data_IF_457723295442
#
_entry.id   IF_457723295442
#
_cell.length_a   1.000
_cell.length_b   1.000
_cell.length_c   1.000
_cell.angle_alpha   90.00
_cell.angle_beta   90.00
_cell.angle_gamma   90.00
#
_symmetry.space_group_name_H-M   'P 1'
#
loop_
_entity.id
_entity.type
_entity.pdbx_description
1 polymer ?
#
# COMPACT_ATOMS: atom_id res chain seq x y z
N UNK A 1 -1.50 -2.89 6.69
CA UNK A 1 -3.09 -2.17 6.85
C UNK A 1 -3.47 -2.93 7.53
N UNK A 2 -4.36 -2.14 8.86
CA UNK A 2 -5.60 -2.21 9.72
C UNK A 2 -6.70 -2.15 9.09
N UNK A 3 -7.23 -3.06 9.57
CA UNK A 3 -8.95 -2.84 9.42
C UNK A 3 -9.72 -2.66 10.76
N UNK A 4 -10.32 -1.56 10.73
CA UNK A 4 -10.84 -0.78 11.44
C UNK A 4 -12.41 -0.96 11.36
N UNK A 5 -13.46 -1.27 12.31
CA UNK A 5 -14.50 -1.38 12.53
C UNK A 5 -14.87 -0.23 12.93
N UNK A 6 -15.42 0.89 11.94
CA UNK A 6 -15.86 2.17 12.81
C UNK A 6 -16.78 2.60 14.09
N UNK A 7 -18.10 1.25 13.25
CA UNK A 7 -19.11 0.80 14.61
C UNK A 7 -18.20 1.09 15.80
N UNK A 8 -17.35 -0.06 16.07
CA UNK A 8 -16.95 -0.40 17.23
C UNK A 8 -15.73 0.53 17.76
N UNK A 9 -15.33 1.33 17.10
CA UNK A 9 -14.39 2.96 17.14
C UNK A 9 -15.17 3.78 17.50
N UNK A 10 -15.74 4.48 16.94
CA UNK A 10 -17.16 5.11 17.62
C UNK A 10 -17.76 4.55 18.90
N UNK A 11 -18.20 3.71 19.83
CA UNK A 11 -17.93 2.85 20.46
C UNK A 11 -17.52 3.27 21.55
N UNK A 12 -16.03 3.56 20.84
CA UNK A 12 -14.82 3.63 22.50
C UNK A 12 -14.26 1.96 22.90
N UNK A 13 -14.52 1.00 21.34
CA UNK A 13 -13.87 -0.13 22.01
C UNK A 13 -12.82 -0.40 22.13
N UNK A 14 -12.08 0.45 21.83
CA UNK A 14 -10.27 0.56 21.89
C UNK A 14 -9.47 -0.15 21.02
N UNK A 15 -9.07 -1.16 21.21
CA UNK A 15 -7.99 -1.94 20.30
C UNK A 15 -8.57 -3.31 19.69
N UNK A 16 -9.88 -3.45 20.07
CA UNK A 16 -10.89 -4.13 19.20
C UNK A 16 -12.03 -3.51 18.61
N UNK A 17 -11.35 -2.38 18.04
CA UNK A 17 -11.74 -1.81 17.29
C UNK A 17 -11.01 -2.38 15.72
N UNK A 18 -9.79 -2.66 16.07
CA UNK A 18 -9.24 -3.28 14.86
C UNK A 18 -9.12 -4.73 14.92
N UNK A 19 -10.30 -4.87 13.52
CA UNK A 19 -10.59 -6.29 13.50
C UNK A 19 -9.63 -7.14 12.64
N UNK A 20 -8.81 -6.17 11.63
CA UNK A 20 -7.89 -7.74 11.12
C UNK A 20 -6.55 -6.90 10.75
N UNK A 21 -5.57 -7.14 10.47
CA UNK A 21 -4.72 -6.45 10.38
C UNK A 21 -3.95 -7.60 9.09
N UNK A 22 -4.15 -6.93 7.75
CA UNK A 22 -3.71 -7.64 6.57
C UNK A 22 -1.48 -7.33 6.11
N UNK A 23 -0.87 -8.01 6.32
CA UNK A 23 0.35 -7.82 5.65
C UNK A 23 0.35 -7.62 4.48
N UNK A 24 0.91 -6.24 4.42
CA UNK A 24 1.62 -5.66 3.18
C UNK A 24 3.22 -6.00 2.56
N UNK A 25 3.19 -7.03 2.02
CA UNK A 25 5.06 -7.25 1.69
C UNK A 25 5.21 -7.37 0.24
N UNK A 26 6.60 -6.61 -0.35
CA UNK A 26 6.90 -6.10 -1.37
C UNK A 26 6.93 -7.26 -2.09
N UNK A 27 7.03 -7.51 -3.47
CA UNK A 27 7.45 -8.33 -4.31
C UNK A 27 8.50 -8.83 -3.97
N UNK A 28 9.09 -9.97 -3.91
CA UNK A 28 10.63 -10.34 -3.12
C UNK A 28 10.68 -10.49 -2.46
N UNK A 29 9.48 -10.31 -1.14
CA UNK A 29 9.88 -9.83 0.49
C UNK A 29 10.46 -9.31 0.84
N UNK A 30 9.75 -8.22 2.16
CA UNK A 30 10.35 -7.35 2.95
C UNK A 30 9.15 -6.16 3.73
N UNK A 31 9.77 -5.35 3.82
CA UNK A 31 9.16 -4.14 4.27
C UNK A 31 7.92 -3.49 3.09
N UNK A 32 6.74 -2.94 2.91
CA UNK A 32 6.18 -2.85 2.14
C UNK A 32 5.88 -1.22 2.12
N UNK A 33 6.24 -0.46 3.15
CA UNK A 33 6.40 0.98 3.52
C UNK A 33 5.55 1.76 2.77
N UNK A 34 3.86 1.70 3.68
CA UNK A 34 2.51 2.07 2.92
C UNK A 34 2.41 3.42 3.31
N UNK A 35 2.26 4.13 1.91
CA UNK A 35 2.23 5.85 2.20
C UNK A 35 0.76 6.74 2.09
N UNK A 36 0.40 6.33 0.77
CA UNK A 36 -1.01 6.56 0.38
C UNK A 36 -2.09 5.30 0.71
N UNK A 37 -3.55 5.32 0.51
CA UNK A 37 -4.72 4.54 0.40
C UNK A 37 -5.42 4.92 -0.14
N UNK A 38 -6.19 4.70 -1.42
CA UNK A 38 -7.40 4.93 -1.53
C UNK A 38 -8.65 3.75 -2.00
N UNK A 39 -9.56 4.18 -1.88
CA UNK A 39 -10.87 3.44 -1.98
C UNK A 39 -11.81 3.50 -3.38
N UNK A 40 -12.28 2.64 -3.77
CA UNK A 40 -13.15 2.33 -4.56
C UNK A 40 -14.48 3.04 -4.42
N UNK A 41 -14.88 3.59 -5.40
CA UNK A 41 -16.41 3.92 -5.15
C UNK A 41 -17.74 2.94 -4.49
N UNK A 42 -17.23 2.04 -5.00
CA UNK A 42 -17.96 1.00 -4.17
C UNK A 42 -18.30 -0.04 -3.18
N UNK A 43 -16.47 0.32 -2.35
CA UNK A 43 -15.99 0.13 -1.01
C UNK A 43 -15.64 -1.34 -1.32
N UNK A 44 -15.69 -1.76 -2.28
CA UNK A 44 -14.63 -3.53 -2.43
C UNK A 44 -13.38 -3.30 -2.50
N UNK A 45 -13.02 -2.34 -2.82
CA UNK A 45 -11.40 -2.43 -2.29
C UNK A 45 -10.51 -1.06 -2.32
N UNK A 46 -9.64 -1.55 -0.81
CA UNK A 46 -8.76 -0.09 -1.03
C UNK A 46 -7.41 -0.70 -1.90
N UNK A 47 -6.93 0.45 -2.44
CA UNK A 47 -5.00 0.20 -3.25
C UNK A 47 -4.45 0.95 -1.84
N UNK A 48 -3.23 0.37 -1.32
CA UNK A 48 -2.33 0.98 -0.84
C UNK A 48 -1.11 1.21 -1.37
N UNK A 49 -0.76 2.29 -1.64
CA UNK A 49 0.55 2.87 -2.52
C UNK A 49 1.88 2.08 -1.23
N UNK A 50 3.14 2.52 -1.64
CA UNK A 50 4.34 2.20 -0.95
C UNK A 50 5.41 1.78 -1.92
N UNK A 51 6.45 1.64 -1.36
CA UNK A 51 7.98 1.11 -1.72
C UNK A 51 8.91 1.02 -1.14
N UNK A 52 9.57 0.46 -1.88
CA UNK A 52 11.12 -0.17 -0.84
C UNK A 52 12.05 1.11 -1.02
N UNK A 53 12.87 1.29 0.06
CA UNK A 53 13.96 1.97 0.38
C UNK A 53 15.15 1.27 -0.43
N UNK A 54 15.94 1.77 -1.39
CA UNK A 54 17.24 1.04 -1.59
C UNK A 54 17.42 0.35 -0.67
N UNK A 55 17.65 -0.85 -0.18
CA UNK A 55 18.54 -1.95 0.81
C UNK A 55 19.61 -1.79 0.30
N UNK A 56 20.62 -1.39 1.23
CA UNK A 56 21.83 -2.00 1.00
C UNK A 56 23.47 -0.61 0.37
N UNK A 57 22.98 0.63 1.06
CA UNK A 57 23.89 1.18 1.04
C UNK A 57 24.29 1.72 2.11
N UNK A 58 25.72 1.67 2.76
CA UNK A 58 26.52 1.74 3.55
C UNK A 58 26.27 3.50 4.68
N UNK A 59 25.22 4.11 4.42
CA UNK A 59 24.93 5.77 4.99
C UNK A 59 23.85 5.22 5.24
N UNK A 60 22.77 4.63 6.57
CA UNK A 60 21.78 4.53 6.93
C UNK A 60 20.73 5.34 6.63
N UNK A 61 20.26 4.45 5.22
CA UNK A 61 19.37 4.90 4.43
C UNK A 61 18.46 6.68 4.74
N UNK A 62 19.00 7.34 4.38
CA UNK A 62 18.14 7.91 4.39
C UNK A 62 18.46 8.91 3.21
N UNK A 63 17.98 9.13 1.75
CA UNK A 63 17.95 9.74 0.82
C UNK A 63 18.82 8.84 -0.38
N UNK A 64 19.01 7.82 -0.60
CA UNK A 64 18.98 6.82 -1.37
C UNK A 64 17.52 6.38 -1.87
N UNK A 65 16.95 7.09 -2.95
CA UNK A 65 15.72 6.76 -3.25
C UNK A 65 16.19 5.65 -5.02
N UNK A 66 14.93 4.91 -5.34
CA UNK A 66 15.30 3.84 -6.14
C UNK A 66 16.35 4.73 -7.72
N UNK A 67 15.64 5.99 -7.53
CA UNK A 67 15.89 6.55 -8.89
C UNK A 67 17.87 6.85 -8.72
N UNK A 68 18.16 6.58 -7.53
CA UNK A 68 19.80 6.65 -7.48
C UNK A 68 20.72 5.12 -7.39
N UNK A 69 19.59 4.54 -8.15
CA UNK A 69 20.15 2.84 -7.85
C UNK A 69 19.09 2.76 -9.60
N UNK A 70 20.50 2.92 -10.45
CA UNK A 70 20.50 2.33 -11.82
C UNK A 70 19.62 1.21 -12.47
N UNK A 71 19.88 0.43 -11.39
CA UNK A 71 19.47 -1.30 -11.48
C UNK A 71 18.15 -1.52 -11.54
N UNK A 72 17.72 -0.46 -10.35
CA UNK A 72 16.20 -0.82 -10.09
C UNK A 72 15.02 0.77 -10.64
N UNK A 73 15.40 0.93 -11.80
CA UNK A 73 13.94 1.78 -12.25
C UNK A 73 12.88 1.09 -11.50
N UNK A 74 12.14 2.36 -10.22
CA UNK A 74 10.52 2.09 -10.45
C UNK A 74 10.37 0.84 -9.61
N UNK A 75 10.87 1.06 -8.34
CA UNK A 75 10.50 0.38 -6.51
C UNK A 75 8.90 0.16 -6.29
N UNK A 76 7.95 1.21 -6.77
CA UNK A 76 7.17 1.52 -5.71
C UNK A 76 5.89 0.34 -6.52
N UNK A 77 4.90 0.11 -5.59
CA UNK A 77 4.18 -0.65 -5.55
C UNK A 77 2.88 -0.72 -5.19
N UNK A 78 1.65 -0.93 -5.90
CA UNK A 78 0.13 -0.22 -5.07
C UNK A 78 -0.35 -1.83 -4.22
N UNK A 79 -0.62 -2.16 -3.90
CA UNK A 79 -1.67 -3.44 -3.17
C UNK A 79 -3.16 -2.68 -3.59
N UNK A 80 -3.88 -4.05 -4.21
CA UNK A 80 -5.03 -4.09 -3.86
C UNK A 80 -5.93 -5.15 -3.31
N UNK A 81 -6.34 -4.56 -2.25
CA UNK A 81 -6.66 -5.12 -0.96
C UNK A 81 -8.25 -5.58 -1.37
N UNK A 82 -8.76 -6.31 -1.02
CA UNK A 82 -10.26 -6.90 -1.06
C UNK A 82 -10.84 -6.65 0.49
N UNK A 83 -11.33 -5.41 0.44
CA UNK A 83 -12.51 -5.09 1.96
C UNK A 83 -12.93 -6.57 2.64
N UNK A 84 -13.40 -7.26 1.80
CA UNK A 84 -14.77 -8.39 2.42
C UNK A 84 -13.69 -9.00 3.21
N UNK A 85 -13.13 -9.08 2.32
CA UNK A 85 -11.83 -11.07 2.76
C UNK A 85 -10.88 -10.38 3.47
N UNK A 86 -10.30 -9.14 3.26
CA UNK A 86 -9.68 -8.74 4.46
C UNK A 86 -7.70 -8.85 3.69
N UNK A 87 -7.61 -9.25 2.26
CA UNK A 87 -6.75 -9.47 1.85
C UNK A 87 -6.13 -9.18 0.65
N UNK A 88 -4.58 -9.35 0.48
CA UNK A 88 -4.17 -8.26 -1.02
C UNK A 88 -4.75 -9.46 -1.83
N UNK A 89 -5.37 -8.94 -2.94
CA UNK A 89 -5.82 -9.98 -4.18
C UNK A 89 -4.81 -9.34 -5.37
N UNK A 90 -4.45 -8.38 -5.59
CA UNK A 90 -3.38 -8.28 -6.18
C UNK A 90 -2.34 -7.06 -6.01
N UNK A 91 -1.35 -7.17 -6.64
CA UNK A 91 -0.22 -6.08 -6.62
C UNK A 91 0.47 -5.18 -7.68
N UNK A 92 -0.08 -4.18 -7.84
CA UNK A 92 0.89 -3.59 -9.28
C UNK A 92 2.47 -2.76 -8.62
N UNK A 93 3.00 -3.32 -9.79
CA UNK A 93 4.54 -2.88 -10.01
C UNK A 93 5.14 -2.03 -10.92
N UNK A 94 5.99 -1.09 -10.73
CA UNK A 94 7.09 -0.29 -11.09
C UNK A 94 5.44 1.17 -11.34
N UNK A 95 5.31 1.09 -10.46
CA UNK A 95 4.84 2.34 -9.93
C UNK A 95 5.76 4.14 -9.41
N UNK A 96 6.48 4.71 -10.22
CA UNK A 96 6.95 5.34 -9.84
C UNK A 96 8.44 4.60 -9.01
N UNK A 97 8.49 5.88 -8.43
CA UNK A 97 10.19 5.61 -7.77
C UNK A 97 8.93 5.62 -5.85
N UNK A 98 8.67 6.55 -5.63
CA UNK A 98 8.41 6.85 -4.41
C UNK A 98 6.74 7.31 -4.24
N UNK A 99 5.76 6.00 -4.35
CA UNK A 99 4.27 6.70 -4.89
C UNK A 99 3.07 7.03 -3.47
N UNK A 100 3.23 8.73 -3.57
CA UNK A 100 2.56 8.68 -2.03
C UNK A 100 1.03 9.32 -2.02
N UNK A 101 0.81 9.87 -3.41
CA UNK A 101 -0.68 10.24 -3.70
C UNK A 101 -1.12 8.96 -4.77
N UNK A 102 -2.12 8.36 -4.37
CA UNK A 102 -2.83 7.28 -5.37
C UNK A 102 -4.26 7.89 -5.62
N UNK A 103 -4.78 7.41 -6.50
CA UNK A 103 -6.21 7.58 -6.62
C UNK A 103 -6.70 6.55 -7.36
N UNK A 104 -8.17 6.33 -7.75
CA UNK A 104 -8.81 4.67 -7.92
C UNK A 104 -10.28 4.86 -8.74
N UNK A 105 -10.14 4.42 -9.97
CA UNK A 105 -11.35 4.49 -10.56
C UNK A 105 -11.64 2.39 -10.94
N UNK A 106 -12.89 2.60 -11.31
CA UNK A 106 -13.57 1.49 -11.64
C UNK A 106 -13.68 0.90 -12.83
N UNK A 107 -13.05 1.63 -13.89
CA UNK A 107 -12.78 1.51 -15.00
C UNK A 107 -14.18 1.60 -15.75
N UNK A 108 -15.35 2.78 -15.38
CA UNK A 108 -16.05 2.62 -16.41
C UNK A 108 -16.08 4.14 -17.20
N UNK A 109 -14.92 4.46 -17.40
CA UNK A 109 -14.16 5.41 -17.90
C UNK A 109 -13.12 4.67 -19.21
N UNK A 110 -13.93 3.80 -20.47
CA UNK A 110 -13.48 3.66 -21.54
C UNK A 110 -13.55 4.44 -22.48
N UNK A 111 -12.77 5.02 -23.37
CA UNK A 111 -12.80 6.26 -24.37
C UNK A 111 -11.84 4.82 -25.66
#
# INVERSE_FOLDING_TARGET
MSIVDVQLALAGAGPAAEIARIPLVKPGGGPARPRGVAVTPDGRYAVVSGGAQAAGLPLGGYGLFCEQVTAINNCGALWVVDLKSHSVVATVTGVGNEPYLVDVTDGRHRH
#
